data_IF_424321027685
#
_entry.id   IF_424321027685
#
_cell.length_a   1.000
_cell.length_b   1.000
_cell.length_c   1.000
_cell.angle_alpha   90.00
_cell.angle_beta   90.00
_cell.angle_gamma   90.00
#
_symmetry.space_group_name_H-M   'P 1'
#
loop_
_entity.id
_entity.type
_entity.pdbx_description
1 polymer ?
#
# COMPACT_ATOMS: atom_id res chain seq x y z
N UNK A 1 -3.23 7.78 16.58
CA UNK A 1 -2.64 6.90 16.49
C UNK A 1 -2.71 7.14 15.31
N UNK A 2 -1.43 6.10 14.82
CA UNK A 2 -1.84 5.54 13.38
C UNK A 2 -1.56 3.93 13.49
N UNK A 3 -2.60 3.38 13.06
CA UNK A 3 -2.24 2.04 13.41
C UNK A 3 -1.53 1.23 12.35
N UNK A 4 -0.40 0.76 12.35
CA UNK A 4 0.21 -0.22 11.53
C UNK A 4 -0.61 -1.24 10.67
N UNK A 5 -0.88 -1.23 9.56
CA UNK A 5 -1.35 -2.87 9.32
C UNK A 5 -0.89 -3.46 8.60
N UNK A 6 0.50 -2.90 7.90
CA UNK A 6 1.10 -3.67 6.78
C UNK A 6 2.15 -3.56 6.62
N UNK A 7 3.26 -4.06 5.77
CA UNK A 7 4.33 -3.31 5.15
C UNK A 7 4.33 -3.92 3.75
N UNK A 8 4.53 -2.94 2.88
CA UNK A 8 4.87 -2.93 1.46
C UNK A 8 5.73 -4.31 1.35
N UNK A 9 5.64 -6.04 0.40
CA UNK A 9 6.32 -6.66 0.06
C UNK A 9 7.19 -6.34 -1.12
N UNK A 10 5.79 -5.73 -1.79
CA UNK A 10 6.53 -6.13 -3.39
C UNK A 10 5.83 -4.54 -4.42
N UNK A 11 6.26 -3.64 -4.54
CA UNK A 11 5.30 -2.90 -6.30
C UNK A 11 6.57 -2.70 -7.62
N UNK A 12 4.93 -3.03 -8.00
CA UNK A 12 5.35 -2.84 -10.06
C UNK A 12 4.46 -1.98 -10.08
N UNK A 13 5.32 -1.24 -10.88
CA UNK A 13 4.44 -0.14 -11.88
C UNK A 13 4.88 1.34 -11.22
N UNK A 14 3.64 2.10 -11.60
CA UNK A 14 3.14 3.18 -10.53
C UNK A 14 1.79 3.14 -9.47
N UNK A 15 2.76 3.24 -8.01
CA UNK A 15 1.50 2.79 -7.00
C UNK A 15 1.41 3.50 -5.82
N UNK A 16 0.49 4.77 -5.42
CA UNK A 16 0.45 5.56 -4.98
C UNK A 16 -0.68 5.44 -3.30
N UNK A 17 -0.30 5.48 -2.05
CA UNK A 17 -0.89 5.84 -0.73
C UNK A 17 -1.16 6.76 -0.34
N UNK A 18 -2.52 7.02 -0.40
CA UNK A 18 -2.74 8.71 0.39
C UNK A 18 -3.53 8.31 1.71
N UNK A 19 -2.96 8.98 2.13
CA UNK A 19 -3.25 9.15 3.88
C UNK A 19 -4.59 9.82 4.16
N UNK A 20 -5.39 9.40 5.05
CA UNK A 20 -6.13 10.00 5.66
C UNK A 20 -6.57 11.39 5.61
N UNK A 21 -5.35 12.46 5.57
CA UNK A 21 -5.35 13.43 5.42
C UNK A 21 -5.24 14.23 4.19
N UNK A 22 -5.23 13.39 3.17
CA UNK A 22 -5.14 13.79 1.25
C UNK A 22 -3.91 13.88 1.34
N UNK A 23 -2.80 13.67 1.80
CA UNK A 23 -1.62 13.37 1.56
C UNK A 23 -1.32 11.86 0.51
N UNK A 24 -0.68 12.47 -0.68
CA UNK A 24 -0.79 11.25 -1.46
C UNK A 24 0.94 11.34 -1.38
N UNK A 25 1.59 9.38 -1.33
CA UNK A 25 3.00 9.68 -1.34
C UNK A 25 3.55 8.23 -2.59
N UNK A 26 4.23 7.94 -3.22
CA UNK A 26 4.05 7.39 -3.70
C UNK A 26 5.21 5.71 -3.08
N UNK A 27 4.27 4.55 -3.49
CA UNK A 27 4.75 3.47 -2.44
C UNK A 27 5.82 2.65 -3.19
N UNK A 28 7.27 2.23 -2.08
CA UNK A 28 7.92 1.48 -2.73
C UNK A 28 7.85 0.32 -1.42
N UNK A 29 9.18 -0.48 -1.99
CA UNK A 29 9.20 -2.21 -1.18
C UNK A 29 9.51 -1.42 0.53
N UNK A 30 8.62 -2.13 0.99
CA UNK A 30 9.80 -1.80 2.94
C UNK A 30 7.81 -0.68 3.52
N UNK A 31 7.63 -0.03 2.40
CA UNK A 31 6.88 1.04 3.24
C UNK A 31 5.79 0.71 3.99
N UNK A 32 5.76 1.23 5.09
CA UNK A 32 4.29 1.37 5.70
C UNK A 32 3.38 1.48 6.17
N UNK A 33 2.21 0.66 5.78
CA UNK A 33 0.50 1.10 5.46
C UNK A 33 0.10 1.12 6.59
N UNK A 34 -1.26 1.56 7.06
CA UNK A 34 -1.37 2.43 8.28
C UNK A 34 -2.97 2.34 8.24
N UNK A 35 -3.72 2.22 8.81
CA UNK A 35 -5.31 1.90 8.68
C UNK A 35 -5.76 3.57 8.44
N UNK A 36 -6.43 3.19 7.43
CA UNK A 36 -7.06 4.26 6.35
C UNK A 36 -6.32 5.02 5.60
N UNK A 37 -5.03 4.31 5.12
CA UNK A 37 -4.24 4.71 3.78
C UNK A 37 -5.20 3.82 2.95
N UNK A 38 -5.41 4.61 1.89
CA UNK A 38 -6.21 4.47 0.70
C UNK A 38 -4.84 4.19 -0.51
N UNK A 39 -4.86 2.79 -1.30
CA UNK A 39 -3.52 2.46 -1.75
C UNK A 39 -4.45 2.63 -3.32
N UNK A 40 -4.48 3.55 -4.20
CA UNK A 40 -3.59 3.71 -5.74
C UNK A 40 -3.12 3.54 -6.62
N UNK A 41 -3.25 2.42 -7.45
CA UNK A 41 -2.50 1.60 -7.97
C UNK A 41 -2.73 2.25 -9.88
N UNK A 42 -1.93 2.96 -10.45
CA UNK A 42 -1.83 3.11 -11.68
C UNK A 42 -2.22 2.08 -12.65
N UNK A 43 -2.42 2.58 -14.18
CA UNK A 43 -3.16 1.69 -14.98
C UNK A 43 -2.16 0.10 -14.93
N UNK A 44 -0.89 0.13 -14.64
CA UNK A 44 -0.13 -1.22 -14.78
C UNK A 44 0.54 -1.28 -13.42
N UNK A 45 0.07 -0.70 -12.27
CA UNK A 45 0.29 -0.68 -11.12
C UNK A 45 -0.06 -1.72 -10.49
N UNK A 46 0.51 -2.51 -9.24
CA UNK A 46 -0.12 -3.68 -8.61
C UNK A 46 1.51 -3.65 -7.41
N UNK A 47 0.62 -3.87 -6.32
CA UNK A 47 1.28 -4.09 -4.65
C UNK A 47 1.29 -5.09 -3.98
N UNK A 48 2.05 -5.89 -3.48
CA UNK A 48 1.75 -6.82 -2.62
C UNK A 48 2.16 -6.40 -0.90
N UNK A 49 1.13 -6.49 -0.54
CA UNK A 49 1.34 -5.75 1.72
C UNK A 49 1.54 -7.22 2.18
N UNK A 50 2.24 -6.96 2.93
CA UNK A 50 1.90 -8.09 4.52
C UNK A 50 1.70 -7.30 5.43
N UNK A 51 0.30 -8.20 5.82
CA UNK A 51 -0.01 -7.60 6.83
C UNK A 51 0.23 -7.81 8.00
N UNK A 52 0.21 -7.57 9.35
CA UNK A 52 0.68 -7.33 10.62
C UNK A 52 0.12 -8.78 11.05
N UNK A 53 -1.57 -9.22 10.38
CA UNK A 53 -2.53 -10.28 10.52
C UNK A 53 -1.22 -11.70 10.41
N UNK A 54 -0.22 -11.60 9.38
CA UNK A 54 0.57 -12.68 8.45
C UNK A 54 -0.29 -12.97 7.37
N UNK A 55 -1.23 -12.46 6.84
CA UNK A 55 -1.84 -11.91 5.00
C UNK A 55 -1.18 -11.20 4.57
N UNK A 56 -1.45 -12.06 3.03
CA UNK A 56 -1.33 -10.80 2.38
C UNK A 56 -2.09 -10.39 1.31
N UNK A 57 -2.06 -8.73 1.32
CA UNK A 57 -2.99 -7.82 0.36
C UNK A 57 -2.15 -7.64 -0.69
N UNK A 58 -2.72 -7.93 -1.62
CA UNK A 58 -2.30 -7.28 -3.23
C UNK A 58 -3.12 -6.86 -3.61
N UNK A 59 -2.67 -5.62 -4.37
CA UNK A 59 -3.42 -4.63 -5.34
C UNK A 59 -3.38 -4.64 -6.22
N UNK A 60 -3.56 -5.09 -7.55
CA UNK A 60 -3.56 -4.70 -9.20
C UNK A 60 -4.36 -5.78 -9.46
N UNK A 61 -4.01 -5.91 -11.36
CA UNK A 61 -4.94 -6.46 -12.21
C UNK A 61 -5.42 -7.53 -12.03
N UNK A 62 -6.75 -8.15 -11.58
CA UNK A 62 -7.15 -8.94 -12.08
C UNK A 62 -8.09 -9.19 -13.64
#
# INVERSE_FOLDING_TARGET
MATLIGIVSKVIGQVFAVASDGTRRALVEGDKLFAGDQLSTGAEGAVAVHLQNGQELTLGRG
#
